data_IF_648952649405
#
_entry.id   IF_648952649405
#
_cell.length_a   1.000
_cell.length_b   1.000
_cell.length_c   1.000
_cell.angle_alpha   90.00
_cell.angle_beta   90.00
_cell.angle_gamma   90.00
#
_symmetry.space_group_name_H-M   'P 1'
#
loop_
_entity.id
_entity.type
_entity.pdbx_description
1 polymer ?
#
# COMPACT_ATOMS: atom_id res chain seq x y z
N UNK A 1 16.86 8.39 -9.98
CA UNK A 1 16.88 7.33 -9.50
C UNK A 1 15.80 5.72 -10.27
N UNK A 2 15.93 4.86 -10.63
CA UNK A 2 15.28 3.84 -11.27
C UNK A 2 14.25 3.27 -11.15
N UNK A 3 12.65 3.70 -11.43
CA UNK A 3 11.58 2.67 -11.49
C UNK A 3 11.54 1.77 -10.83
N UNK A 4 12.09 1.00 -10.78
CA UNK A 4 12.06 -0.54 -10.30
C UNK A 4 12.79 -0.18 -8.69
N UNK A 5 13.31 0.61 -8.58
CA UNK A 5 13.88 0.81 -7.04
C UNK A 5 12.50 1.71 -6.59
N UNK A 6 11.41 2.05 -6.71
CA UNK A 6 10.80 2.21 -6.08
C UNK A 6 9.46 1.36 -5.73
N UNK A 7 9.43 0.32 -6.61
CA UNK A 7 8.60 -0.63 -6.29
C UNK A 7 9.15 -1.59 -5.03
N UNK A 8 10.83 -2.03 -4.58
CA UNK A 8 11.36 -2.22 -3.83
C UNK A 8 11.39 -1.67 -2.64
N UNK A 9 11.45 -0.64 -3.14
CA UNK A 9 11.07 0.71 -1.67
C UNK A 9 9.68 0.85 -0.88
N UNK A 10 9.01 0.70 -1.93
CA UNK A 10 7.43 0.74 -1.68
C UNK A 10 6.99 -0.85 -0.83
N UNK A 11 7.57 -1.45 -1.47
CA UNK A 11 7.23 -3.20 -0.38
C UNK A 11 7.76 -3.35 0.72
N UNK A 12 9.19 -2.82 1.00
CA UNK A 12 9.95 -2.58 1.95
C UNK A 12 9.03 -1.86 2.78
N UNK A 13 8.22 -0.89 2.77
CA UNK A 13 7.72 -0.28 3.75
C UNK A 13 6.32 -0.94 4.38
N UNK A 14 5.97 -1.60 3.85
CA UNK A 14 4.62 -2.72 3.76
C UNK A 14 5.20 -3.84 4.79
N UNK A 15 6.35 -4.24 4.61
CA UNK A 15 6.78 -5.01 5.51
C UNK A 15 8.01 -5.09 6.67
N UNK A 16 8.14 -3.41 6.67
CA UNK A 16 9.02 -2.88 8.11
C UNK A 16 8.57 -3.19 9.47
N UNK A 17 8.76 -3.86 10.25
CA UNK A 17 8.39 -4.15 11.74
C UNK A 17 9.02 -3.04 12.63
N UNK A 18 9.76 -2.67 13.08
CA UNK A 18 10.65 -1.90 14.07
C UNK A 18 9.89 -0.04 13.51
N UNK A 19 9.01 0.29 14.85
CA UNK A 19 7.89 1.73 14.31
C UNK A 19 9.07 2.66 13.74
N UNK A 20 10.16 3.08 14.66
CA UNK A 20 10.47 4.23 13.83
C UNK A 20 11.45 4.27 12.79
N UNK A 21 12.00 2.94 12.22
CA UNK A 21 12.07 2.76 10.81
C UNK A 21 11.27 2.65 9.63
N UNK A 22 9.46 2.87 10.25
CA UNK A 22 8.49 2.85 9.36
C UNK A 22 8.09 4.01 9.17
N UNK A 23 8.30 4.82 9.98
CA UNK A 23 8.27 6.43 10.22
C UNK A 23 9.19 6.68 9.06
N UNK A 24 10.58 6.59 9.59
CA UNK A 24 11.58 6.93 8.19
C UNK A 24 10.97 6.62 7.05
N UNK A 25 10.88 5.61 6.70
CA UNK A 25 10.54 4.77 5.19
C UNK A 25 9.37 6.00 4.63
N UNK A 26 8.32 6.37 5.54
CA UNK A 26 7.06 7.15 5.27
C UNK A 26 7.95 8.21 4.79
N UNK A 27 8.88 9.10 5.35
CA UNK A 27 9.14 10.20 5.48
C UNK A 27 10.33 10.34 4.69
N UNK A 28 10.65 9.43 4.16
CA UNK A 28 11.54 9.30 3.00
C UNK A 28 11.11 8.89 1.58
N UNK A 29 9.69 8.14 1.72
CA UNK A 29 8.69 7.66 0.40
C UNK A 29 7.92 8.81 -0.04
N UNK A 30 7.07 9.15 0.90
CA UNK A 30 6.26 10.31 0.83
C UNK A 30 6.01 11.54 0.94
N UNK A 31 5.79 12.72 -0.20
CA UNK A 31 5.30 13.69 0.32
C UNK A 31 4.62 14.06 1.77
N UNK A 32 5.23 15.33 2.58
CA UNK A 32 4.45 15.43 4.19
C UNK A 32 3.08 15.57 3.59
N UNK A 33 2.25 15.74 2.81
CA UNK A 33 1.10 15.82 2.34
C UNK A 33 0.00 14.86 1.86
N UNK A 34 1.16 13.69 1.60
CA UNK A 34 1.29 12.89 0.61
C UNK A 34 -0.27 11.65 1.03
N UNK A 35 -0.76 11.17 0.70
CA UNK A 35 -1.91 10.14 0.68
C UNK A 35 -2.11 8.92 0.19
N UNK A 36 -2.56 7.94 1.08
CA UNK A 36 -3.47 6.58 0.13
C UNK A 36 -4.83 6.80 0.09
N UNK A 37 -4.95 6.17 -1.01
CA UNK A 37 -6.77 6.33 -1.36
C UNK A 37 -6.55 4.87 -1.54
N UNK A 38 -7.84 3.74 -0.54
CA UNK A 38 -8.06 2.63 -0.53
C UNK A 38 -9.12 2.72 -1.89
N UNK A 39 -9.15 2.39 -2.82
CA UNK A 39 -10.49 2.21 -3.79
C UNK A 39 -10.93 1.38 -3.17
N UNK A 40 -10.50 0.18 -3.38
CA UNK A 40 -11.19 -0.72 -2.53
C UNK A 40 -11.62 -0.82 -1.24
N UNK A 41 -12.24 -0.65 -0.62
CA UNK A 41 -12.29 -0.19 0.72
C UNK A 41 -11.95 -1.76 1.69
N UNK A 42 -11.60 -2.03 2.95
CA UNK A 42 -12.01 -3.29 3.60
C UNK A 42 -13.18 -4.04 3.46
N UNK A 43 -13.44 -5.24 3.73
CA UNK A 43 -14.78 -5.66 3.88
C UNK A 43 -15.78 -4.88 5.08
N UNK A 44 -14.81 -4.80 5.80
CA UNK A 44 -15.51 -4.70 7.58
C UNK A 44 -16.39 -2.99 6.86
N UNK A 45 -15.46 -2.51 6.35
CA UNK A 45 -15.89 -0.77 5.71
C UNK A 45 -17.36 -1.15 4.95
N UNK A 46 -17.03 -1.59 3.72
CA UNK A 46 -18.09 -2.02 2.60
C UNK A 46 -19.26 -2.62 3.11
N UNK A 47 -19.16 -3.74 4.09
CA UNK A 47 -20.27 -4.31 4.90
C UNK A 47 -21.20 -2.89 6.09
N UNK A 48 -20.26 -1.86 6.68
CA UNK A 48 -20.57 -1.03 7.27
C UNK A 48 -21.72 -0.19 6.42
N UNK A 49 -21.07 -0.07 5.14
CA UNK A 49 -21.49 0.64 4.50
C UNK A 49 -22.83 0.48 3.60
N UNK A 50 -22.73 -1.36 3.17
CA UNK A 50 -23.82 -1.77 3.23
C UNK A 50 -25.38 -2.23 3.69
N UNK A 51 -25.02 -1.90 5.19
CA UNK A 51 -26.01 -2.29 6.37
C UNK A 51 -26.72 -0.63 6.51
N UNK A 52 -26.25 0.86 5.91
CA UNK A 52 -26.64 1.49 5.88
C UNK A 52 -27.22 2.07 4.70
N UNK A 53 -26.97 0.74 3.88
CA UNK A 53 -27.85 0.99 2.05
C UNK A 53 -26.94 2.34 1.02
N UNK A 54 -25.96 2.58 1.77
CA UNK A 54 -24.78 3.36 1.35
C UNK A 54 -23.73 2.63 0.22
N UNK A 55 -23.66 3.42 -1.17
CA UNK A 55 -22.62 2.34 -2.06
C UNK A 55 -21.09 3.09 -0.81
N UNK A 56 -20.30 1.74 -0.74
CA UNK A 56 -18.68 2.06 -0.18
C UNK A 56 -17.87 2.65 -0.39
N UNK A 57 -18.02 3.86 0.04
CA UNK A 57 -16.87 4.80 -0.71
C UNK A 57 -15.56 4.28 -0.46
N UNK A 58 -14.39 4.99 -1.57
CA UNK A 58 -13.00 5.31 -1.30
C UNK A 58 -12.87 5.81 -0.19
N UNK A 59 -11.66 5.27 0.62
CA UNK A 59 -11.05 5.64 1.84
C UNK A 59 -9.78 6.26 2.06
N UNK A 60 -9.60 7.55 2.35
CA UNK A 60 -8.47 8.40 2.12
C UNK A 60 -7.22 8.40 3.54
N UNK A 61 -6.19 8.20 3.33
CA UNK A 61 -5.63 8.32 4.81
C UNK A 61 -4.46 9.78 3.65
N UNK A 62 -4.32 10.63 5.05
CA UNK A 62 -3.29 11.88 4.45
C UNK A 62 -2.63 12.16 5.94
N UNK A 63 -1.45 12.14 5.20
CA UNK A 63 -0.21 12.78 5.92
C UNK A 63 0.31 11.61 6.45
N UNK A 64 1.63 11.78 6.78
CA UNK A 64 2.50 11.02 7.42
C UNK A 64 2.08 10.48 8.82
N UNK A 65 1.53 10.83 10.18
CA UNK A 65 0.92 10.13 10.41
C UNK A 65 -0.28 9.03 10.66
N UNK A 66 -0.79 9.66 9.51
CA UNK A 66 -2.42 8.70 9.28
C UNK A 66 -1.91 7.65 8.52
N UNK A 67 -0.76 7.97 7.60
CA UNK A 67 0.13 6.93 6.94
C UNK A 67 0.53 5.74 7.96
N UNK A 68 1.48 5.99 8.99
CA UNK A 68 1.88 5.56 10.15
C UNK A 68 1.23 4.77 10.51
N UNK A 69 -0.13 5.19 11.23
CA UNK A 69 -0.95 4.41 12.16
C UNK A 69 -1.58 3.07 10.54
N UNK A 70 -2.13 3.94 9.62
CA UNK A 70 -2.05 2.52 8.32
C UNK A 70 -1.19 1.52 8.00
N UNK A 71 -0.01 1.87 7.66
CA UNK A 71 0.89 0.96 7.37
C UNK A 71 1.31 -0.21 8.72
N UNK A 72 1.30 0.52 10.26
CA UNK A 72 1.47 0.01 11.90
C UNK A 72 0.05 -1.36 11.20
N UNK A 73 -1.21 -1.16 11.21
CA UNK A 73 -2.24 -1.22 11.31
C UNK A 73 -2.06 -2.58 10.10
N UNK A 74 -1.64 -2.55 9.03
CA UNK A 74 -1.69 -3.65 8.18
C UNK A 74 -0.85 -4.65 8.84
N UNK A 75 0.84 -4.14 9.08
CA UNK A 75 1.73 -5.11 9.70
C UNK A 75 1.00 -6.10 10.74
N UNK A 76 0.65 -5.06 11.78
CA UNK A 76 -0.29 -6.20 12.56
C UNK A 76 -1.10 -7.38 12.60
N UNK A 77 -1.79 -6.68 11.38
CA UNK A 77 -3.09 -7.82 10.68
C UNK A 77 -2.33 -8.62 10.10
N UNK A 78 -1.55 -8.86 8.81
CA UNK A 78 -1.16 -9.28 8.04
C UNK A 78 0.52 -10.30 8.44
N UNK A 79 1.33 -9.72 9.22
CA UNK A 79 2.42 -9.72 8.76
C UNK A 79 2.87 -9.84 10.68
N UNK A 80 2.74 -9.70 11.61
CA UNK A 80 2.87 -9.45 12.84
C UNK A 80 2.79 -11.39 13.53
N UNK A 81 2.02 -12.07 12.92
CA UNK A 81 1.90 -13.04 13.19
C UNK A 81 3.21 -13.92 12.56
N UNK A 82 3.92 -13.97 11.30
CA UNK A 82 5.63 -14.06 11.57
C UNK A 82 4.81 -14.65 9.85
N UNK A 83 3.78 -15.11 9.46
CA UNK A 83 3.09 -16.98 8.45
C UNK A 83 3.37 -15.94 7.27
N UNK A 84 3.43 -14.29 7.11
CA UNK A 84 2.62 -13.88 5.77
C UNK A 84 4.32 -12.57 5.56
N UNK A 85 4.33 -12.66 4.23
CA UNK A 85 5.71 -11.72 3.60
C UNK A 85 4.22 -10.52 2.30
N UNK A 86 4.68 -10.01 2.25
CA UNK A 86 4.07 -8.96 1.03
C UNK A 86 5.53 -8.74 0.09
N UNK A 87 5.40 -8.88 -1.35
CA UNK A 87 5.99 -8.99 -2.08
C UNK A 87 5.46 -8.39 -3.57
N UNK A 88 6.31 -7.45 -4.21
CA UNK A 88 6.53 -7.12 -5.60
C UNK A 88 6.12 -8.11 -6.21
N UNK A 89 4.82 -8.31 -7.16
CA UNK A 89 4.39 -9.45 -7.91
C UNK A 89 5.29 -8.67 -9.59
N UNK A 90 6.19 -8.71 -10.15
CA UNK A 90 6.86 -7.98 -11.08
C UNK A 90 7.49 -6.98 -11.10
N UNK A 91 8.23 -6.46 -12.03
CA UNK A 91 8.56 -4.86 -11.96
C UNK A 91 7.81 -3.88 -12.06
N UNK A 92 8.12 -3.25 -11.44
CA UNK A 92 7.37 -1.52 -11.81
C UNK A 92 6.70 -0.71 -12.82
N UNK A 93 5.83 -0.72 -13.32
CA UNK A 93 5.37 -0.25 -14.97
C UNK A 93 5.50 1.31 -14.20
N UNK A 94 6.18 1.97 -15.41
CA UNK A 94 6.19 3.09 -15.44
C UNK A 94 5.24 3.54 -16.61
N UNK A 95 4.38 4.32 -16.16
CA UNK A 95 3.17 5.38 -16.50
C UNK A 95 3.55 6.79 -16.98
N UNK A 96 2.82 7.35 -17.84
CA UNK A 96 2.59 8.84 -18.05
C UNK A 96 2.64 9.38 -16.94
N UNK A 97 2.57 11.13 -17.26
CA UNK A 97 2.38 12.05 -15.80
C UNK A 97 3.09 11.51 -14.22
N UNK A 98 4.44 11.16 -14.67
CA UNK A 98 5.33 10.41 -13.36
C UNK A 98 4.28 9.24 -12.63
N UNK A 99 3.45 9.05 -12.85
CA UNK A 99 3.08 7.76 -12.11
C UNK A 99 3.98 6.22 -12.40
N UNK A 100 3.76 5.65 -11.41
CA UNK A 100 4.43 3.97 -11.72
C UNK A 100 3.23 2.96 -10.51
N UNK A 101 2.82 1.96 -11.70
CA UNK A 101 2.01 0.82 -11.18
C UNK A 101 3.09 0.12 -10.79
N UNK A 102 2.55 -0.57 -9.24
CA UNK A 102 3.45 -1.51 -8.43
C UNK A 102 2.50 -2.66 -8.20
N UNK A 103 2.65 -4.18 -8.68
CA UNK A 103 1.63 -4.73 -8.68
C UNK A 103 1.80 -5.50 -7.29
N UNK A 104 1.13 -5.91 -6.40
CA UNK A 104 1.88 -6.86 -5.11
C UNK A 104 1.02 -7.74 -4.75
N UNK A 105 1.81 -8.76 -4.02
CA UNK A 105 1.02 -10.34 -3.47
C UNK A 105 1.84 -9.94 -1.80
N UNK A 106 0.37 -10.67 -1.20
CA UNK A 106 0.69 -11.52 -0.09
C UNK A 106 1.34 -12.93 0.03
N UNK A 107 2.48 -13.29 0.28
CA UNK A 107 2.80 -14.70 0.27
C UNK A 107 2.84 -15.20 1.62
N UNK A 108 2.40 -16.70 1.90
CA UNK A 108 3.13 -17.37 2.87
C UNK A 108 4.76 -17.59 3.12
N UNK A 109 4.95 -17.48 4.26
CA UNK A 109 6.65 -17.68 4.38
C UNK A 109 7.20 -18.99 3.88
N UNK A 110 6.59 -20.26 4.59
CA UNK A 110 6.44 -21.58 4.46
C UNK A 110 6.90 -21.93 3.21
N UNK A 111 5.86 -21.60 2.15
CA UNK A 111 5.87 -21.88 0.74
C UNK A 111 5.70 -20.95 -0.64
N UNK A 112 5.48 -19.76 -0.29
CA UNK A 112 5.57 -18.72 -1.09
C UNK A 112 4.25 -18.45 -1.64
N UNK A 113 2.81 -19.38 -1.16
CA UNK A 113 2.02 -19.44 -1.99
C UNK A 113 1.14 -18.11 -1.61
N UNK A 114 0.62 -17.45 -2.98
CA UNK A 114 -0.23 -15.66 -2.46
C UNK A 114 -1.65 -16.20 -1.89
N UNK A 115 -1.86 -15.33 -1.04
CA UNK A 115 -3.04 -15.33 -0.57
C UNK A 115 -3.78 -14.22 -0.87
N UNK A 116 -3.51 -13.10 -0.87
CA UNK A 116 -3.38 -12.01 -1.46
C UNK A 116 -3.01 -11.43 -2.52
N UNK A 117 -3.63 -10.15 -2.98
CA UNK A 117 -2.28 -9.11 -3.86
C UNK A 117 -3.56 -8.22 -4.31
N UNK A 118 -2.90 -6.98 -4.71
CA UNK A 118 -2.77 -5.77 -5.38
C UNK A 118 -2.44 -5.29 -6.39
N UNK A 119 -2.98 -4.02 -6.55
CA UNK A 119 -2.04 -2.93 -7.58
C UNK A 119 -2.18 -1.84 -7.14
N UNK A 120 -0.66 -1.23 -6.62
CA UNK A 120 -1.02 0.26 -6.25
C UNK A 120 -0.52 1.19 -7.52
N UNK A 121 -1.27 2.30 -7.59
CA UNK A 121 -0.86 3.71 -8.55
C UNK A 121 -0.31 4.37 -8.08
N UNK A 122 1.10 5.30 -7.95
CA UNK A 122 1.86 5.45 -7.48
C UNK A 122 2.00 7.40 -8.36
N UNK A 123 1.39 8.20 -8.25
CA UNK A 123 1.98 9.76 -8.34
C UNK A 123 2.47 9.96 -7.60
N UNK A 124 4.00 10.58 -8.46
CA UNK A 124 5.17 11.22 -8.06
C UNK A 124 5.54 12.67 -8.21
N UNK A 125 5.93 12.95 -7.20
CA UNK A 125 6.28 14.47 -7.59
C UNK A 125 7.95 14.51 -8.40
N UNK A 126 8.50 16.10 -8.71
CA UNK A 126 10.18 16.11 -9.52
C UNK A 126 11.15 15.36 -8.76
N UNK A 127 10.73 14.89 -7.37
CA UNK A 127 12.00 14.43 -6.51
C UNK A 127 11.78 12.53 -6.29
N UNK A 128 10.82 12.47 -7.40
CA UNK A 128 10.73 10.83 -7.22
C UNK A 128 9.55 9.93 -6.02
N UNK A 129 9.32 11.44 -5.29
CA UNK A 129 8.16 10.90 -3.70
C UNK A 129 6.36 10.77 -4.12
N UNK A 130 6.12 9.92 -3.35
CA UNK A 130 4.97 9.62 -3.36
C UNK A 130 3.58 10.75 -3.04
N UNK A 131 2.77 11.64 -3.61
CA UNK A 131 1.84 12.45 -3.78
C UNK A 131 0.53 11.88 -3.37
N UNK A 132 0.07 10.54 -4.18
CA UNK A 132 -0.79 10.00 -3.83
C UNK A 132 -0.53 8.27 -5.04
N UNK A 133 -1.01 7.77 -3.55
CA UNK A 133 -1.21 5.98 -3.84
C UNK A 133 -2.49 5.53 -3.82
N UNK A 134 -2.69 4.90 -5.15
CA UNK A 134 -4.12 4.89 -5.27
C UNK A 134 -4.51 2.75 -4.85
N UNK A 135 -5.24 2.59 -4.37
CA UNK A 135 -4.63 1.07 -4.18
C UNK A 135 -6.00 0.46 -4.39
N UNK A 136 -6.11 -0.68 -5.19
CA UNK A 136 -6.40 -1.89 -6.13
C UNK A 136 -6.41 -2.89 -5.41
N UNK A 137 -7.09 -3.63 -4.83
CA UNK A 137 -7.50 -5.24 -4.42
C UNK A 137 -7.75 -6.20 -5.37
N UNK A 138 -7.03 -7.09 -5.40
CA UNK A 138 -7.21 -8.28 -7.05
C UNK A 138 -8.80 -9.09 -6.18
N UNK A 139 -9.79 -9.15 -7.12
CA UNK A 139 -11.06 -10.01 -6.49
C UNK A 139 -12.18 -9.19 -5.43
N UNK A 140 -11.62 -7.75 -5.74
CA UNK A 140 -12.75 -6.95 -5.03
C UNK A 140 -13.82 -6.62 -5.69
N UNK A 141 -13.87 -6.73 -6.94
CA UNK A 141 -15.10 -6.42 -8.24
C UNK A 141 -16.27 -7.72 -8.64
#
# INVERSE_FOLDING_TARGET
MSNNDIATRYVALWNEAEPVARRARIEELFTVDGMQVLVDPPAEARKAAADLAIPAPPLGVHGHDALDRRVTRAYEMFLASGEYVFAAAGPAVELPANTVGVAWTMNRRDDGTPQGGGFDLLALDADGRIVSDHQFIEGSR
#
